data_IF_784156775376
#
_entry.id   IF_784156775376
#
_cell.length_a   1.000
_cell.length_b   1.000
_cell.length_c   1.000
_cell.angle_alpha   90.00
_cell.angle_beta   90.00
_cell.angle_gamma   90.00
#
_symmetry.space_group_name_H-M   'P 1'
#
loop_
_entity.id
_entity.type
_entity.pdbx_description
1 polymer ?
#
# COMPACT_ATOMS: atom_id res chain seq x y z
N UNK A 1 -4.78 10.46 7.23
CA UNK A 1 -4.96 11.46 5.89
C UNK A 1 -4.58 12.37 6.82
N UNK A 2 -5.66 13.29 7.63
CA UNK A 2 -5.90 14.31 7.69
C UNK A 2 -4.52 15.31 8.25
N UNK A 3 -3.27 14.53 9.37
CA UNK A 3 -2.10 14.54 9.02
C UNK A 3 -1.05 14.65 8.08
N UNK A 4 -1.81 14.01 6.82
CA UNK A 4 -0.84 13.80 5.67
C UNK A 4 -1.04 14.74 5.10
N UNK A 5 -2.69 15.39 4.77
CA UNK A 5 -2.87 16.46 4.11
C UNK A 5 -2.44 18.12 5.43
N UNK A 6 -2.40 18.17 6.03
CA UNK A 6 -1.68 19.28 7.01
C UNK A 6 0.06 19.60 6.78
N UNK A 7 0.48 18.13 6.61
CA UNK A 7 2.09 17.98 6.25
C UNK A 7 1.93 19.07 4.46
N UNK A 8 1.34 18.16 3.67
CA UNK A 8 1.03 19.00 2.71
C UNK A 8 1.06 20.54 2.41
N UNK A 9 -0.08 20.86 3.48
CA UNK A 9 -0.34 21.95 3.28
C UNK A 9 1.13 23.05 3.61
N UNK A 10 1.74 22.80 4.52
CA UNK A 10 2.64 23.14 5.31
C UNK A 10 3.83 23.47 4.13
N UNK A 11 4.19 22.08 3.58
CA UNK A 11 5.30 21.86 2.73
C UNK A 11 5.10 22.79 1.36
N UNK A 12 4.08 23.19 1.18
CA UNK A 12 3.98 23.68 -0.68
C UNK A 12 4.04 25.37 0.11
N UNK A 13 3.10 25.86 0.99
CA UNK A 13 3.73 26.90 1.87
C UNK A 13 5.14 27.47 2.18
N UNK A 14 6.13 26.54 2.52
CA UNK A 14 7.55 26.83 2.84
C UNK A 14 7.96 27.30 1.84
N UNK A 15 8.72 28.51 1.88
CA UNK A 15 9.70 29.33 0.98
C UNK A 15 11.49 28.74 1.26
N UNK A 16 11.47 27.38 2.32
CA UNK A 16 13.05 27.22 2.81
C UNK A 16 13.49 25.83 2.13
N UNK A 17 12.62 25.27 1.29
CA UNK A 17 13.33 24.01 0.30
C UNK A 17 13.05 24.75 -0.79
N UNK A 18 14.05 23.88 -1.36
CA UNK A 18 14.62 24.08 -2.80
C UNK A 18 13.45 22.96 -3.47
N UNK A 19 13.10 23.28 -4.60
CA UNK A 19 11.85 22.85 -5.53
C UNK A 19 11.80 21.58 -5.65
N UNK A 20 12.87 21.03 -6.02
CA UNK A 20 13.29 19.65 -5.84
C UNK A 20 13.04 18.52 -4.89
N UNK A 21 13.50 19.46 -3.56
CA UNK A 21 13.39 18.51 -2.31
C UNK A 21 11.81 18.39 -1.68
N UNK A 22 10.91 20.16 -1.86
CA UNK A 22 9.46 19.73 -2.08
C UNK A 22 8.76 18.87 -2.93
N UNK A 23 9.37 18.36 -4.35
CA UNK A 23 8.73 17.86 -5.20
C UNK A 23 8.77 15.98 -4.63
N UNK A 24 10.24 15.68 -4.19
CA UNK A 24 10.44 14.48 -3.51
C UNK A 24 9.91 14.24 -1.87
N UNK A 25 9.44 15.14 -1.47
CA UNK A 25 8.69 15.35 -0.14
C UNK A 25 6.99 14.85 -0.36
N UNK A 26 6.59 15.99 -1.33
CA UNK A 26 5.11 15.71 -1.83
C UNK A 26 4.80 14.37 -2.21
N UNK A 27 5.80 13.49 -3.01
CA UNK A 27 5.87 12.41 -3.53
C UNK A 27 5.81 11.59 -1.96
N UNK A 28 6.46 11.42 -1.76
CA UNK A 28 6.38 10.76 -0.52
C UNK A 28 5.10 10.61 0.66
N UNK A 29 4.83 11.91 0.61
CA UNK A 29 3.60 12.31 1.97
C UNK A 29 2.48 11.42 0.81
N UNK A 30 2.31 11.71 -0.43
CA UNK A 30 1.27 11.70 -1.86
C UNK A 30 1.19 10.03 -1.43
N UNK A 31 2.92 9.59 -1.35
CA UNK A 31 2.46 7.97 -1.18
C UNK A 31 1.89 7.32 -0.06
N UNK A 32 2.32 7.77 0.88
CA UNK A 32 1.65 7.09 2.50
C UNK A 32 0.27 7.55 2.56
N UNK A 33 -0.19 8.52 1.58
CA UNK A 33 -1.73 8.91 1.46
C UNK A 33 -2.50 7.56 0.16
N UNK A 34 -2.01 7.52 -0.18
CA UNK A 34 -2.61 6.47 -1.49
C UNK A 34 -2.34 4.77 -0.84
N UNK A 35 -1.70 4.70 0.00
CA UNK A 35 -1.43 3.57 0.92
C UNK A 35 -2.34 3.22 1.84
N UNK A 36 -2.51 4.46 2.30
CA UNK A 36 -3.51 4.70 3.58
C UNK A 36 -4.94 4.22 2.85
N UNK A 37 -5.10 4.63 1.53
CA UNK A 37 -6.40 4.85 0.84
C UNK A 37 -6.75 3.47 0.44
N UNK A 38 -5.30 2.56 -0.09
CA UNK A 38 -5.28 0.87 -0.59
C UNK A 38 -5.88 -0.36 0.80
N UNK A 39 -4.87 0.60 1.98
CA UNK A 39 -5.44 -0.44 3.32
C UNK A 39 -6.45 -0.48 3.63
N UNK A 40 -7.77 1.05 4.00
CA UNK A 40 -8.79 1.27 4.06
C UNK A 40 -9.93 0.70 2.93
N UNK A 41 -9.39 1.00 1.61
CA UNK A 41 -10.23 0.23 0.72
C UNK A 41 -10.51 -1.47 0.40
N UNK A 42 -9.09 -1.74 0.47
CA UNK A 42 -9.01 -3.16 1.04
C UNK A 42 -9.87 -3.92 2.23
N UNK A 43 -10.25 -3.15 3.02
CA UNK A 43 -10.55 -4.16 3.99
C UNK A 43 -12.40 -3.28 4.15
N UNK A 44 -12.43 -1.90 3.80
CA UNK A 44 -13.93 -1.38 3.74
C UNK A 44 -14.74 -1.12 2.22
N UNK A 45 -13.79 -1.77 1.49
CA UNK A 45 -14.70 -1.07 0.24
C UNK A 45 -14.26 0.55 -0.26
N UNK A 46 -14.91 1.42 -1.16
CA UNK A 46 -15.10 2.44 -1.07
C UNK A 46 -15.03 3.32 0.30
N UNK A 47 -14.19 4.29 0.28
CA UNK A 47 -14.41 5.49 1.34
C UNK A 47 -14.21 6.93 1.23
N UNK A 48 -14.22 7.80 1.91
CA UNK A 48 -14.50 8.98 1.62
C UNK A 48 -13.02 9.85 0.89
N UNK A 49 -13.13 10.26 -0.41
CA UNK A 49 -11.79 10.56 -0.93
C UNK A 49 -11.89 12.06 -0.38
N UNK A 50 -11.13 12.78 0.40
CA UNK A 50 -11.06 13.91 0.58
C UNK A 50 -10.06 14.61 0.34
N UNK A 51 -9.40 14.40 -1.03
CA UNK A 51 -8.28 14.97 -1.73
C UNK A 51 -7.40 15.91 -0.56
N UNK A 52 -6.89 17.02 -0.96
CA UNK A 52 -5.94 17.61 -0.18
C UNK A 52 -6.42 18.70 1.14
N UNK A 53 -7.89 18.42 1.46
CA UNK A 53 -8.70 19.19 2.30
C UNK A 53 -8.16 18.54 3.73
N UNK A 54 -8.06 19.92 4.67
CA UNK A 54 -8.13 19.37 6.15
C UNK A 54 -9.44 20.42 7.01
N UNK A 55 -10.09 19.33 7.32
CA UNK A 55 -11.27 19.48 8.41
C UNK A 55 -10.74 20.17 9.33
N UNK A 56 -11.12 21.32 9.97
CA UNK A 56 -10.90 21.66 11.06
C UNK A 56 -12.45 21.34 12.12
N UNK A 57 -12.31 21.47 13.47
CA UNK A 57 -12.91 20.83 14.32
C UNK A 57 -13.00 22.01 15.40
N UNK A 58 -13.88 22.58 16.07
CA UNK A 58 -14.17 23.85 16.81
C UNK A 58 -15.32 23.44 17.49
N UNK A 59 -15.56 23.04 19.25
CA UNK A 59 -15.72 23.04 20.21
C UNK A 59 -17.24 23.34 19.79
N UNK A 60 -18.89 23.13 19.38
CA UNK A 60 -19.87 23.28 19.31
C UNK A 60 -20.00 24.10 17.83
N UNK A 61 -19.33 23.66 16.82
CA UNK A 61 -19.53 23.83 15.50
C UNK A 61 -20.24 22.83 15.07
N UNK A 62 -21.22 23.28 13.73
CA UNK A 62 -22.12 22.70 12.83
C UNK A 62 -20.98 21.53 12.04
N UNK A 63 -21.83 20.35 12.38
CA UNK A 63 -20.52 19.39 11.62
C UNK A 63 -21.29 18.76 10.54
N UNK A 64 -22.41 19.41 9.84
CA UNK A 64 -22.79 18.68 8.67
C UNK A 64 -22.68 19.00 8.06
N UNK A 65 -21.82 20.02 7.52
CA UNK A 65 -20.64 20.12 6.45
C UNK A 65 -19.76 19.22 6.56
N UNK A 66 -18.92 18.76 7.11
CA UNK A 66 -17.79 17.83 7.38
C UNK A 66 -18.15 16.23 6.58
N UNK A 67 -19.27 16.10 6.69
CA UNK A 67 -20.20 14.84 6.54
C UNK A 67 -20.00 14.37 4.95
N UNK A 68 -18.78 13.65 4.39
CA UNK A 68 -18.02 13.18 3.09
C UNK A 68 -18.78 11.54 2.95
N UNK A 69 -19.28 11.95 1.96
CA UNK A 69 -20.17 10.45 1.69
C UNK A 69 -19.31 9.66 1.15
N UNK A 70 -19.63 8.26 1.16
CA UNK A 70 -18.16 7.35 0.91
C UNK A 70 -18.27 7.67 -1.06
N UNK A 71 -17.18 7.33 -1.58
CA UNK A 71 -17.00 7.51 -3.31
C UNK A 71 -17.46 5.55 -3.36
N UNK A 72 -17.21 5.36 -4.64
CA UNK A 72 -17.41 4.06 -5.06
C UNK A 72 -15.99 3.21 -5.14
N UNK A 73 -15.99 1.88 -5.12
CA UNK A 73 -14.87 1.04 -4.53
C UNK A 73 -13.64 1.40 -5.86
N UNK A 74 -14.33 1.40 -6.92
CA UNK A 74 -13.62 1.67 -8.58
C UNK A 74 -13.20 3.06 -8.20
N UNK A 75 -14.04 3.65 -7.92
CA UNK A 75 -13.27 5.47 -7.97
C UNK A 75 -11.89 5.50 -6.50
N UNK A 76 -11.83 4.40 -5.78
CA UNK A 76 -10.67 4.83 -4.60
C UNK A 76 -9.53 4.24 -4.85
N UNK A 77 -10.09 3.31 -6.10
CA UNK A 77 -8.76 2.62 -6.59
C UNK A 77 -8.10 2.99 -7.63
N UNK A 78 -9.27 4.09 -8.25
CA UNK A 78 -8.59 4.87 -9.30
C UNK A 78 -7.82 5.86 -8.77
N UNK A 79 -8.33 6.61 -7.91
CA UNK A 79 -7.68 7.82 -7.20
C UNK A 79 -6.11 7.32 -7.02
N UNK A 80 -6.45 5.72 -6.30
CA UNK A 80 -5.18 5.20 -5.39
C UNK A 80 -3.87 5.35 -6.66
N UNK A 81 -4.34 4.62 -7.97
CA UNK A 81 -4.10 4.72 -9.17
C UNK A 81 -3.06 5.59 -9.65
N UNK A 82 -3.75 6.78 -9.80
CA UNK A 82 -3.46 8.21 -10.65
C UNK A 82 -2.34 9.32 -9.76
N UNK A 83 -2.74 8.41 -8.09
CA UNK A 83 -2.14 9.21 -7.12
C UNK A 83 -0.49 8.58 -7.47
N UNK A 84 -0.71 7.12 -7.54
CA UNK A 84 0.94 6.67 -8.03
C UNK A 84 1.74 6.71 -9.10
N UNK A 85 0.78 6.97 -10.03
CA UNK A 85 1.46 7.16 -11.89
C UNK A 85 1.75 8.73 -11.28
N UNK A 86 0.94 9.91 -10.87
CA UNK A 86 1.34 11.19 -11.19
C UNK A 86 2.75 11.27 -10.00
N UNK A 87 2.80 10.95 -8.77
CA UNK A 87 3.88 10.93 -8.38
C UNK A 87 4.92 10.12 -8.46
N UNK A 88 5.01 9.17 -9.17
CA UNK A 88 6.44 8.25 -9.71
C UNK A 88 7.08 9.25 -10.34
N UNK A 89 6.94 10.50 -10.86
CA UNK A 89 8.20 11.50 -11.29
C UNK A 89 8.63 11.95 -10.14
N UNK A 90 8.20 12.41 -9.49
CA UNK A 90 8.45 13.28 -7.73
C UNK A 90 9.40 12.16 -7.22
N UNK A 91 9.29 10.96 -7.04
CA UNK A 91 10.32 10.27 -6.49
C UNK A 91 11.94 9.60 -7.12
N UNK A 92 12.68 9.54 -6.55
CA UNK A 92 13.88 8.83 -6.90
C UNK A 92 13.83 7.89 -7.05
N UNK A 93 14.50 7.35 -8.40
CA UNK A 93 14.68 6.26 -9.38
C UNK A 93 16.06 5.38 -8.66
N UNK A 94 16.78 5.68 -8.02
CA UNK A 94 18.10 5.50 -7.74
C UNK A 94 17.59 4.98 -5.85
N UNK A 95 17.38 3.87 -5.38
CA UNK A 95 16.95 3.33 -3.84
C UNK A 95 17.86 4.43 -3.26
N UNK A 96 17.54 4.38 -1.82
CA UNK A 96 18.46 5.38 -1.18
C UNK A 96 19.01 4.04 0.42
N UNK A 97 19.56 4.84 0.95
CA UNK A 97 20.29 3.88 2.30
C UNK A 97 19.26 3.39 3.31
N UNK A 98 17.99 4.09 3.04
CA UNK A 98 16.76 3.97 3.89
C UNK A 98 15.52 3.17 3.00
N UNK A 99 15.44 1.89 2.92
CA UNK A 99 14.08 1.47 2.37
C UNK A 99 12.84 1.37 2.67
N UNK A 100 12.91 2.32 3.78
CA UNK A 100 11.73 2.96 4.49
C UNK A 100 10.76 4.21 3.22
N UNK A 101 12.34 4.46 2.94
CA UNK A 101 11.63 6.11 1.81
C UNK A 101 10.76 5.54 0.60
N UNK A 102 9.79 6.10 0.04
CA UNK A 102 9.19 5.65 -1.27
C UNK A 102 10.44 6.32 -2.43
N UNK A 103 10.10 5.12 -3.20
CA UNK A 103 11.45 5.17 -4.56
C UNK A 103 9.90 5.26 -5.78
N UNK A 104 10.30 5.56 -6.89
CA UNK A 104 9.61 5.88 -8.17
C UNK A 104 9.00 4.28 -8.38
N UNK A 105 9.96 3.10 -8.13
CA UNK A 105 9.61 2.03 -7.96
C UNK A 105 8.07 1.32 -6.99
N UNK A 106 8.72 1.66 -5.48
CA UNK A 106 7.32 1.39 -4.88
C UNK A 106 6.21 1.93 -4.88
N UNK A 107 6.03 3.50 -5.66
CA UNK A 107 4.80 4.07 -6.20
C UNK A 107 4.16 3.25 -7.43
N UNK A 108 5.11 2.77 -8.80
CA UNK A 108 4.77 2.24 -9.02
C UNK A 108 3.59 0.29 -8.84
N UNK A 109 5.04 -0.04 -8.26
CA UNK A 109 4.07 -1.72 -7.35
C UNK A 109 3.25 -1.13 -6.42
N UNK A 110 2.58 -0.32 -5.89
CA UNK A 110 1.18 0.26 -5.29
C UNK A 110 0.30 0.28 -6.34
N UNK A 111 0.66 0.89 -7.09
CA UNK A 111 -0.27 1.54 -8.74
C UNK A 111 -0.43 -0.31 -9.01
N UNK A 112 0.17 -0.88 -9.26
CA UNK A 112 0.49 -2.59 -10.16
C UNK A 112 -0.72 -3.11 -8.87
N UNK A 113 -0.38 -3.27 -7.76
CA UNK A 113 -1.05 -3.79 -6.65
C UNK A 113 -2.52 -3.44 -6.42
N UNK A 114 -2.32 -2.04 -6.29
CA UNK A 114 -4.33 -1.92 -6.38
C UNK A 114 -4.86 -1.89 -7.38
N UNK A 115 -4.55 -1.86 -8.92
CA UNK A 115 -5.06 -2.56 -10.04
C UNK A 115 -5.59 -3.77 -10.11
N UNK A 116 -4.52 -4.88 -9.67
CA UNK A 116 -4.64 -6.26 -9.28
C UNK A 116 -5.89 -6.68 -8.42
N UNK A 117 -6.04 -5.67 -7.57
CA UNK A 117 -6.97 -6.23 -6.08
C UNK A 117 -8.12 -5.47 -6.71
N UNK A 118 -8.32 -4.47 -7.84
CA UNK A 118 -9.13 -3.40 -8.12
C UNK A 118 -9.91 -5.02 -9.14
N UNK A 119 -9.35 -4.90 -10.14
CA UNK A 119 -9.41 -5.97 -11.73
C UNK A 119 -9.68 -7.02 -10.64
N UNK A 120 -9.51 -8.07 -9.86
CA UNK A 120 -9.67 -9.50 -9.15
C UNK A 120 -11.27 -9.12 -8.26
N UNK A 121 -11.27 -7.77 -7.72
CA UNK A 121 -12.99 -7.63 -7.30
C UNK A 121 -13.59 -7.59 -8.01
N UNK A 122 -13.44 -7.07 -9.48
CA UNK A 122 -14.68 -6.29 -10.62
C UNK A 122 -14.73 -8.67 -11.18
N UNK A 123 -13.05 -9.47 -11.32
CA UNK A 123 -13.48 -10.40 -12.00
C UNK A 123 -14.34 -11.30 -11.15
N UNK A 124 -13.86 -11.40 -10.32
CA UNK A 124 -14.38 -12.82 -9.01
C UNK A 124 -15.72 -12.35 -8.32
N UNK A 125 -15.83 -11.45 -8.23
CA UNK A 125 -17.12 -11.01 -7.10
C UNK A 125 -18.16 -11.28 -8.19
N UNK A 126 -18.34 -11.10 -9.33
CA UNK A 126 -19.41 -11.62 -10.71
C UNK A 126 -19.72 -12.88 -10.47
N UNK A 127 -18.51 -13.95 -10.13
CA UNK A 127 -18.52 -15.32 -10.21
C UNK A 127 -19.09 -15.88 -8.88
N UNK A 128 -19.25 -15.10 -7.94
CA UNK A 128 -19.79 -15.73 -6.44
C UNK A 128 -21.24 -15.93 -6.86
N UNK A 129 -21.89 -17.09 -6.16
CA UNK A 129 -23.07 -17.51 -5.80
C UNK A 129 -24.08 -16.19 -5.26
N UNK A 130 -23.33 -15.15 -4.35
CA UNK A 130 -23.97 -14.41 -3.45
C UNK A 130 -22.58 -12.95 -3.82
N UNK A 131 -22.57 -12.39 -5.29
CA UNK A 131 -21.57 -11.09 -4.69
C UNK A 131 -22.03 -10.61 -3.74
N UNK A 132 -20.52 -9.71 -3.40
CA UNK A 132 -20.74 -8.37 -2.43
C UNK A 132 -20.75 -7.51 -3.18
N UNK A 133 -21.73 -6.80 -3.42
CA UNK A 133 -21.64 -5.67 -3.46
C UNK A 133 -22.59 -4.72 -2.98
N UNK A 134 -22.98 -3.64 -2.74
CA UNK A 134 -23.63 -2.15 -2.87
C UNK A 134 -24.47 -1.23 -3.77
N UNK A 135 -25.83 -1.27 -3.97
CA UNK A 135 -26.19 -0.66 -4.90
C UNK A 135 -25.55 0.69 -5.47
N UNK A 136 -25.12 1.37 -4.48
CA UNK A 136 -24.29 2.76 -5.25
C UNK A 136 -22.78 1.77 -5.61
N UNK A 137 -22.53 0.83 -5.59
CA UNK A 137 -21.14 0.28 -5.46
C UNK A 137 -19.68 1.05 -4.69
N UNK A 138 -20.30 1.06 -3.62
CA UNK A 138 -18.96 1.71 -2.70
C UNK A 138 -18.41 -0.19 -2.02
N UNK A 139 -19.45 -1.08 -2.42
CA UNK A 139 -18.84 -2.01 -1.93
C UNK A 139 -19.09 -2.88 -3.72
N UNK A 140 -17.89 -3.53 -4.41
CA UNK A 140 -17.89 -3.95 -5.62
C UNK A 140 -17.74 -3.18 -6.63
N UNK A 141 -17.22 -4.18 -7.74
CA UNK A 141 -16.75 -3.39 -8.70
C UNK A 141 -17.08 -3.84 -9.97
N UNK A 142 -17.84 -3.12 -11.01
CA UNK A 142 -18.57 -3.76 -12.27
C UNK A 142 -17.78 -4.72 -12.88
N UNK A 143 -17.96 -6.05 -13.68
CA UNK A 143 -17.08 -6.88 -14.23
C UNK A 143 -16.41 -6.26 -15.51
N UNK A 144 -17.34 -5.67 -15.96
CA UNK A 144 -16.41 -4.67 -17.52
C UNK A 144 -15.24 -3.39 -17.30
N UNK A 145 -14.95 -3.77 -15.53
CA UNK A 145 -13.30 -2.75 -14.96
C UNK A 145 -12.77 -3.97 -15.25
N UNK A 146 -12.32 -5.52 -14.97
CA UNK A 146 -11.54 -6.09 -14.52
C UNK A 146 -10.31 -5.91 -15.72
N UNK A 147 -10.63 -6.01 -17.00
CA UNK A 147 -9.76 -6.08 -17.88
C UNK A 147 -8.87 -5.02 -17.88
N UNK A 148 -9.27 -3.21 -17.91
CA UNK A 148 -8.55 -2.46 -17.74
C UNK A 148 -7.90 -2.26 -16.52
N UNK A 149 -8.20 -2.94 -15.64
CA UNK A 149 -7.37 -2.79 -14.13
C UNK A 149 -6.21 -4.15 -14.34
N UNK A 150 -6.11 -4.96 -14.70
CA UNK A 150 -5.21 -6.20 -15.04
C UNK A 150 -3.83 -5.92 -16.35
N UNK A 151 -4.61 -4.45 -17.33
CA UNK A 151 -3.45 -4.21 -17.86
C UNK A 151 -3.10 -3.42 -17.48
N UNK A 152 -3.38 -2.08 -16.64
CA UNK A 152 -2.77 -1.06 -15.76
C UNK A 152 -1.70 -1.79 -15.61
N UNK A 153 -1.93 -2.83 -14.60
CA UNK A 153 -0.98 -3.39 -13.37
C UNK A 153 -0.08 -4.03 -14.18
N UNK A 154 -0.42 -4.99 -15.13
CA UNK A 154 0.35 -5.59 -16.25
C UNK A 154 1.53 -4.71 -16.78
N UNK A 155 0.83 -3.14 -17.07
CA UNK A 155 2.37 -2.54 -17.61
C UNK A 155 2.95 -1.59 -16.56
N UNK A 156 2.09 -1.26 -15.31
CA UNK A 156 2.82 -0.77 -14.41
C UNK A 156 3.84 -2.05 -13.65
N UNK A 157 3.96 -3.41 -13.34
CA UNK A 157 4.95 -4.08 -13.22
C UNK A 157 5.59 -4.33 -14.28
N UNK A 158 5.45 -4.38 -15.33
CA UNK A 158 6.32 -4.68 -16.63
C UNK A 158 7.46 -3.34 -16.61
N UNK A 159 7.23 -1.87 -16.13
CA UNK A 159 7.77 -0.92 -15.97
C UNK A 159 8.97 -1.19 -15.42
N UNK A 160 8.57 -1.84 -13.85
CA UNK A 160 9.16 -2.16 -12.68
C UNK A 160 10.23 -2.81 -13.16
N UNK A 161 9.78 -4.14 -13.60
CA UNK A 161 10.98 -5.31 -14.47
C UNK A 161 11.93 -4.93 -15.16
N UNK A 162 11.72 -3.79 -16.31
CA UNK A 162 12.63 -3.66 -17.12
C UNK A 162 13.37 -2.33 -16.88
N UNK A 163 12.89 -1.21 -16.01
CA UNK A 163 13.67 -0.10 -15.61
C UNK A 163 14.37 -0.13 -14.48
N UNK A 164 13.99 -1.32 -13.48
CA UNK A 164 14.01 -1.26 -11.94
C UNK A 164 15.55 -2.19 -12.07
N UNK A 165 15.74 -3.19 -13.17
CA UNK A 165 16.48 -4.04 -12.89
C UNK A 165 17.69 -3.96 -12.59
N UNK A 166 18.70 -2.72 -13.10
CA UNK A 166 19.94 -2.38 -11.99
C UNK A 166 19.66 -2.20 -10.38
N UNK A 167 18.59 -2.52 -9.89
CA UNK A 167 18.48 -1.67 -8.51
C UNK A 167 17.89 -3.59 -7.33
N UNK A 168 16.67 -3.88 -8.29
CA UNK A 168 16.19 -4.82 -7.86
C UNK A 168 15.97 -6.21 -8.88
N UNK A 169 16.10 -7.65 -8.10
CA UNK A 169 16.03 -8.73 -8.38
C UNK A 169 15.31 -9.45 -7.59
N UNK A 170 14.92 -10.93 -8.73
CA UNK A 170 14.99 -12.24 -7.45
C UNK A 170 16.20 -12.10 -6.52
N UNK A 171 15.91 -12.63 -5.57
CA UNK A 171 16.98 -13.66 -5.04
C UNK A 171 17.02 -15.03 -5.68
N UNK A 172 18.30 -15.08 -5.91
CA UNK A 172 18.44 -16.77 -6.79
C UNK A 172 19.61 -17.04 -6.04
N UNK A 173 20.71 -16.41 -5.33
CA UNK A 173 22.03 -16.16 -4.83
C UNK A 173 22.17 -17.58 -4.11
N UNK A 174 21.88 -18.52 -4.01
CA UNK A 174 21.64 -20.03 -3.53
C UNK A 174 21.04 -20.70 -4.93
N UNK A 175 22.27 -21.30 -5.44
CA UNK A 175 21.50 -22.36 -6.86
C UNK A 175 20.79 -23.73 -6.27
N UNK A 176 19.80 -23.39 -6.52
CA UNK A 176 19.01 -24.82 -6.53
C UNK A 176 18.43 -25.25 -4.96
N UNK A 177 18.21 -24.23 -4.09
CA UNK A 177 17.93 -23.75 -2.77
C UNK A 177 16.56 -22.93 -2.99
N UNK A 178 15.52 -23.02 -3.42
CA UNK A 178 14.34 -21.98 -3.20
C UNK A 178 13.64 -21.67 -1.82
N UNK A 179 13.88 -22.86 -1.13
CA UNK A 179 13.88 -22.19 0.25
C UNK A 179 14.47 -21.25 0.92
N UNK A 180 16.12 -21.25 0.72
CA UNK A 180 16.96 -20.21 1.25
C UNK A 180 16.79 -19.15 0.45
N UNK A 181 16.55 -19.09 -0.92
CA UNK A 181 16.45 -17.72 -1.50
C UNK A 181 14.89 -17.09 -0.92
N UNK A 182 13.84 -17.76 -0.64
CA UNK A 182 12.85 -16.95 -0.16
C UNK A 182 13.11 -16.54 1.29
N UNK A 183 13.82 -17.60 1.66
CA UNK A 183 14.79 -16.94 3.69
C UNK A 183 15.14 -16.03 3.60
N UNK A 184 16.02 -15.55 2.33
CA UNK A 184 16.95 -14.21 2.02
C UNK A 184 16.45 -13.20 1.92
N UNK A 185 15.34 -13.26 1.30
CA UNK A 185 14.28 -12.35 0.25
C UNK A 185 13.46 -12.15 1.38
N UNK A 186 12.85 -12.90 2.25
CA UNK A 186 11.65 -12.43 3.37
C UNK A 186 12.44 -11.41 4.76
N UNK A 187 13.26 -12.26 5.57
CA UNK A 187 14.04 -12.56 6.70
C UNK A 187 15.42 -11.52 6.00
N UNK A 188 16.40 -11.32 5.49
CA UNK A 188 17.76 -11.11 5.47
C UNK A 188 17.48 -9.20 4.59
N UNK A 189 18.15 -8.54 5.92
CA UNK A 189 17.98 -6.76 5.26
C UNK A 189 18.79 -6.36 4.36
N UNK A 190 20.20 -7.14 4.91
CA UNK A 190 21.32 -6.48 4.06
C UNK A 190 21.43 -6.92 2.50
N UNK A 191 21.58 -6.44 2.21
CA UNK A 191 21.96 -6.61 0.40
C UNK A 191 20.70 -7.39 -0.39
N UNK A 192 19.69 -7.00 0.17
CA UNK A 192 18.28 -7.34 -0.01
C UNK A 192 17.62 -6.69 -1.38
N UNK A 193 17.69 -7.21 -2.32
CA UNK A 193 17.75 -6.61 -3.61
C UNK A 193 15.91 -7.05 -4.55
N UNK A 194 15.22 -7.72 -3.81
CA UNK A 194 14.08 -8.26 -3.83
C UNK A 194 13.33 -7.16 -2.71
N UNK A 195 13.55 -6.71 -2.06
CA UNK A 195 12.31 -5.56 -1.31
C UNK A 195 12.30 -4.20 -1.69
N UNK A 196 11.76 -3.46 -2.49
CA UNK A 196 11.27 -2.46 -3.04
C UNK A 196 11.09 -1.11 -1.87
N UNK A 197 10.07 -1.33 -0.84
CA UNK A 197 9.34 -1.10 0.38
C UNK A 197 9.18 -1.66 0.99
N UNK A 198 9.98 -1.42 2.35
CA UNK A 198 10.22 -2.01 3.87
C UNK A 198 9.85 -0.93 4.54
N UNK A 199 8.81 -1.03 5.91
CA UNK A 199 9.23 -0.59 7.60
C UNK A 199 9.52 -1.23 8.66
N UNK A 200 11.07 -0.92 8.73
CA UNK A 200 11.94 -1.20 9.85
C UNK A 200 11.22 -1.47 11.02
N UNK A 201 11.80 -1.79 11.85
CA UNK A 201 11.78 -2.24 13.22
C UNK A 201 12.75 -2.49 14.01
N UNK A 202 13.44 -1.80 15.26
CA UNK A 202 13.94 -2.26 15.76
C UNK A 202 14.16 -2.37 17.60
N UNK A 203 14.61 -3.07 17.94
CA UNK A 203 14.24 -3.33 19.32
C UNK A 203 15.32 -2.50 20.07
N UNK A 204 14.91 -1.75 21.19
CA UNK A 204 13.16 -1.68 21.92
C UNK A 204 12.66 -0.86 21.48
N UNK A 205 12.74 0.28 20.71
CA UNK A 205 12.06 1.59 20.38
C UNK A 205 11.01 1.41 19.29
N UNK A 206 11.26 0.48 18.16
CA UNK A 206 10.28 0.14 17.31
C UNK A 206 9.97 -1.37 17.03
N UNK A 207 9.00 -1.96 17.74
CA UNK A 207 8.80 -3.30 17.74
C UNK A 207 7.56 -3.83 17.29
N UNK A 208 7.62 -4.89 16.52
CA UNK A 208 5.81 -5.44 15.70
C UNK A 208 5.68 -6.84 17.13
N UNK A 209 4.85 -7.13 16.53
CA UNK A 209 3.68 -8.21 17.66
C UNK A 209 3.93 -9.58 16.54
N UNK A 210 5.00 -9.89 15.90
CA UNK A 210 4.30 -10.94 15.10
C UNK A 210 4.74 -12.43 15.72
N UNK A 211 6.43 -12.24 16.64
CA UNK A 211 6.41 -13.41 17.25
C UNK A 211 5.56 -13.70 18.26
N UNK A 212 4.90 -13.05 18.86
CA UNK A 212 4.04 -12.71 19.79
C UNK A 212 2.94 -13.12 19.53
N UNK A 213 2.18 -12.90 18.53
CA UNK A 213 0.80 -13.26 17.44
C UNK A 213 0.94 -15.10 17.05
N UNK A 214 2.12 -14.85 16.94
CA UNK A 214 2.42 -16.26 16.36
C UNK A 214 3.42 -17.71 16.99
N UNK A 215 3.25 -16.88 18.33
CA UNK A 215 3.97 -18.13 18.77
C UNK A 215 2.96 -19.21 19.90
N UNK A 216 3.14 -20.44 19.98
CA UNK A 216 2.05 -21.29 20.32
C UNK A 216 1.81 -20.83 21.89
N UNK A 217 0.26 -20.93 21.57
CA UNK A 217 0.19 -20.70 23.62
C UNK A 217 0.13 -21.54 24.63
N UNK A 218 1.44 -23.11 24.10
CA UNK A 218 1.89 -23.28 25.65
C UNK A 218 3.79 -22.48 25.76
N UNK A 219 3.77 -22.00 24.96
CA UNK A 219 5.08 -21.05 24.33
C UNK A 219 4.84 -19.15 24.89
N UNK A 220 3.34 -19.24 25.34
CA UNK A 220 3.22 -17.70 25.64
C UNK A 220 3.65 -17.54 26.85
N UNK A 221 4.25 -16.40 27.25
CA UNK A 221 4.59 -16.07 28.29
C UNK A 221 3.17 -14.91 28.85
N UNK A 222 2.10 -14.94 29.91
CA UNK A 222 1.17 -14.46 30.10
C UNK A 222 -0.18 -14.46 29.19
N UNK A 223 -1.42 -14.06 28.79
CA UNK A 223 -2.36 -14.38 28.73
C UNK A 223 -2.23 -14.13 27.07
N UNK A 224 -1.42 -13.66 25.93
CA UNK A 224 -1.07 -13.67 24.49
C UNK A 224 -1.14 -15.02 24.03
N UNK A 225 -2.23 -14.99 23.00
CA UNK A 225 -2.57 -15.89 22.38
C UNK A 225 -2.20 -16.04 20.90
N UNK A 226 -1.92 -17.43 20.85
CA UNK A 226 -1.47 -17.40 18.66
C UNK A 226 -2.99 -16.89 17.94
N UNK A 227 -2.80 -16.32 17.47
CA UNK A 227 -3.96 -15.42 16.41
C UNK A 227 -3.51 -16.26 15.34
N UNK A 228 -2.56 -16.74 15.12
CA UNK A 228 -2.66 -17.00 13.47
C UNK A 228 -1.95 -18.39 13.91
N UNK A 229 -3.42 -19.70 13.05
CA UNK A 229 -3.16 -20.73 12.96
C UNK A 229 -3.02 -21.67 11.71
N UNK A 230 -2.39 -22.23 11.23
CA UNK A 230 -2.14 -23.11 10.19
C UNK A 230 -3.76 -23.72 9.46
N UNK A 231 -3.94 -23.62 8.87
CA UNK A 231 -5.59 -24.04 8.20
C UNK A 231 -4.73 -25.40 8.20
N UNK A 232 -5.94 -26.78 7.99
CA UNK A 232 -5.75 -28.28 8.20
C UNK A 232 -5.03 -28.35 6.73
N UNK A 233 -5.54 -28.02 5.94
CA UNK A 233 -5.12 -28.33 3.88
C UNK A 233 -3.77 -27.30 3.95
N UNK A 234 -3.58 -26.88 5.18
CA UNK A 234 -1.92 -26.37 4.86
C UNK A 234 -0.65 -27.94 5.43
N UNK A 235 -0.81 -28.67 6.44
CA UNK A 235 -0.43 -29.28 6.79
C UNK A 235 -0.53 -30.72 6.21
N UNK A 236 -1.35 -30.92 5.58
CA UNK A 236 -1.81 -32.52 4.56
C UNK A 236 -0.52 -32.11 3.76
#
# INVERSE_FOLDING_TARGET
IRNLNQFLAGLRATTVLESTEKLRYEGEIRFLRAWAYFSMCRGLGGVPIVNDNVYEYEAGMDVSGLAVPRSKESEVYDYIINECATIADYLPTKPTTNAARATRWAALMLKARAAVYAGSLANYNNKMVAPIRTEGNEVGIPAEMATPYYETALEAAKEVITQASAYYNLDITVPNDLGQNFYNAVCVKENNHEVIWAKDYAYPGATHGFTQKNIPASLAEDQERCYSGAVLNLVE
#
